data_IF_942815006421
#
_entry.id   IF_942815006421
#
_cell.length_a   1.000
_cell.length_b   1.000
_cell.length_c   1.000
_cell.angle_alpha   90.00
_cell.angle_beta   90.00
_cell.angle_gamma   90.00
#
_symmetry.space_group_name_H-M   'P 1'
#
loop_
_entity.id
_entity.type
_entity.pdbx_description
1 polymer ?
#
# COMPACT_ATOMS: atom_id res chain seq x y z
N UNK A 1 -5.95 -1.60 -15.06
CA UNK A 1 -5.80 -2.63 -13.70
C UNK A 1 -3.94 -3.20 -14.02
N UNK A 2 -3.91 -3.64 -14.84
CA UNK A 2 -2.74 -3.93 -15.03
C UNK A 2 -1.32 -2.97 -14.84
N UNK A 3 -1.67 -1.49 -15.81
CA UNK A 3 -0.92 -0.62 -15.62
C UNK A 3 -0.47 0.28 -14.37
N UNK A 4 -1.60 0.51 -13.48
CA UNK A 4 -1.90 0.91 -12.39
C UNK A 4 -1.24 0.53 -11.14
N UNK A 5 -1.20 -0.58 -10.95
CA UNK A 5 -0.92 -2.06 -10.26
C UNK A 5 0.74 -2.08 -10.51
N UNK A 6 0.94 -2.33 -11.70
CA UNK A 6 2.67 -1.93 -12.12
C UNK A 6 3.27 -0.54 -11.34
N UNK A 7 2.67 0.54 -11.90
CA UNK A 7 3.38 2.06 -11.24
C UNK A 7 3.46 1.62 -9.67
N UNK A 8 2.40 0.81 -9.26
CA UNK A 8 1.67 0.83 -7.59
C UNK A 8 2.79 0.67 -6.91
N UNK A 9 3.31 -1.11 -7.52
CA UNK A 9 4.32 -1.99 -6.86
C UNK A 9 5.66 -1.18 -7.04
N UNK A 10 6.07 -0.40 -8.43
CA UNK A 10 7.13 0.44 -8.40
C UNK A 10 7.45 1.38 -7.64
N UNK A 11 6.59 2.45 -7.41
CA UNK A 11 6.30 3.38 -6.40
C UNK A 11 6.69 3.06 -4.89
N UNK A 12 6.09 1.85 -4.63
CA UNK A 12 5.57 1.17 -3.16
C UNK A 12 7.56 0.38 -2.79
N UNK A 13 7.45 -0.38 -3.78
CA UNK A 13 8.81 -0.90 -3.54
C UNK A 13 9.94 -0.46 -3.65
N UNK A 14 9.97 1.07 -4.41
CA UNK A 14 10.95 2.17 -3.58
C UNK A 14 10.75 2.93 -2.79
N UNK A 15 9.59 2.70 -1.99
CA UNK A 15 9.52 3.14 -0.87
C UNK A 15 9.57 2.51 0.32
N UNK A 16 9.53 1.06 0.31
CA UNK A 16 10.18 0.16 1.00
C UNK A 16 11.60 -0.23 1.24
N UNK A 17 12.25 -0.41 -0.59
CA UNK A 17 13.55 -0.33 -0.57
C UNK A 17 14.29 0.98 0.33
N UNK A 18 13.55 2.42 -0.04
CA UNK A 18 14.00 3.16 0.75
C UNK A 18 14.18 3.21 2.50
N UNK A 19 12.85 2.96 2.84
CA UNK A 19 12.47 2.64 4.60
C UNK A 19 13.21 1.16 4.66
N UNK A 20 13.65 0.01 4.13
CA UNK A 20 14.44 -0.71 4.82
C UNK A 20 16.28 -0.38 4.18
N UNK A 21 16.31 0.56 3.68
CA UNK A 21 17.76 1.12 4.00
C UNK A 21 17.83 1.72 5.39
N UNK A 22 16.90 2.75 4.98
CA UNK A 22 17.18 3.59 6.42
C UNK A 22 16.79 2.90 7.78
N UNK A 23 15.85 2.28 7.24
CA UNK A 23 15.79 1.64 8.96
C UNK A 23 17.01 0.29 9.60
N UNK A 24 17.56 -0.05 8.60
CA UNK A 24 18.63 -1.38 8.73
C UNK A 24 17.95 -2.53 8.78
N UNK A 25 16.70 -2.63 7.86
CA UNK A 25 15.57 -3.73 7.91
C UNK A 25 15.83 -4.86 6.53
N UNK A 26 15.71 -6.38 6.49
CA UNK A 26 16.06 -6.78 5.42
C UNK A 26 14.64 -6.34 4.51
N UNK A 27 15.86 -5.86 3.52
CA UNK A 27 14.53 -5.64 2.02
C UNK A 27 13.46 -6.80 1.32
N UNK A 28 14.27 -7.64 1.52
CA UNK A 28 13.53 -9.31 0.94
C UNK A 28 12.53 -9.40 1.41
N UNK A 29 11.99 -9.54 2.53
CA UNK A 29 10.70 -10.15 3.25
C UNK A 29 10.08 -8.79 3.23
N UNK A 30 10.11 -7.24 3.36
CA UNK A 30 9.44 -6.63 3.29
C UNK A 30 8.71 -6.04 2.11
N UNK A 31 9.74 -6.63 0.71
CA UNK A 31 9.18 -5.83 -0.36
C UNK A 31 7.97 -7.09 -0.56
N UNK A 32 8.21 -8.45 -0.15
CA UNK A 32 7.73 -9.59 -0.50
C UNK A 32 6.29 -9.56 0.27
N UNK A 33 6.31 -9.26 1.58
CA UNK A 33 5.15 -8.64 2.12
C UNK A 33 4.34 -7.40 1.72
N UNK A 34 4.93 -6.38 1.52
CA UNK A 34 3.99 -5.34 0.95
C UNK A 34 3.80 -5.80 -0.81
N UNK A 35 4.10 -6.57 -1.48
CA UNK A 35 3.73 -7.19 -2.53
C UNK A 35 2.15 -7.67 -2.72
N UNK A 36 2.45 -8.80 -1.53
CA UNK A 36 1.30 -9.87 -1.03
C UNK A 36 -0.03 -8.91 -0.56
N UNK A 37 0.37 -7.61 -0.28
CA UNK A 37 -0.22 -6.74 0.69
C UNK A 37 -1.16 -5.92 -0.07
N UNK A 38 -0.10 -5.22 -1.27
CA UNK A 38 -0.73 -4.37 -2.00
C UNK A 38 -1.66 -5.11 -3.19
N UNK A 39 -1.12 -6.17 -3.72
CA UNK A 39 -2.46 -7.12 -4.67
C UNK A 39 -3.63 -7.42 -3.85
N UNK A 40 -3.41 -7.76 -2.61
CA UNK A 40 -4.80 -7.85 -2.03
C UNK A 40 -5.87 -6.96 -2.07
N UNK A 41 -5.26 -5.39 -1.37
CA UNK A 41 -5.99 -4.52 -1.28
C UNK A 41 -6.42 -3.31 -2.61
N UNK A 42 -5.35 -3.59 -3.45
CA UNK A 42 -5.77 -2.81 -4.71
C UNK A 42 -6.72 -3.85 -5.15
N UNK A 43 -6.78 -4.87 -5.69
CA UNK A 43 -8.39 -5.66 -5.86
C UNK A 43 -9.39 -4.91 -5.32
N UNK A 44 -9.43 -4.92 -3.77
CA UNK A 44 -10.17 -5.04 -3.08
C UNK A 44 -10.58 -3.37 -3.39
N UNK A 45 -10.29 -2.97 -3.34
CA UNK A 45 -9.85 -1.57 -3.69
C UNK A 45 -10.96 -1.12 -4.90
N UNK A 46 -10.17 -1.51 -5.95
CA UNK A 46 -10.86 -2.05 -7.42
C UNK A 46 -12.48 -2.19 -7.61
N UNK A 47 -12.87 -3.47 -6.74
CA UNK A 47 -14.23 -3.81 -6.47
C UNK A 47 -14.95 -3.00 -5.67
N UNK A 48 -14.27 -2.23 -4.67
CA UNK A 48 -15.13 -1.28 -4.12
C UNK A 48 -15.88 0.03 -5.32
N UNK A 49 -14.83 0.16 -5.20
CA UNK A 49 -14.63 1.60 -6.41
C UNK A 49 -16.16 1.19 -7.16
N UNK A 50 -15.96 0.10 -8.21
CA UNK A 50 -16.87 -1.01 -9.27
C UNK A 50 -18.35 -0.52 -8.51
N UNK A 51 -18.60 -1.19 -7.47
CA UNK A 51 -19.50 -1.42 -6.62
C UNK A 51 -20.66 0.02 -6.05
N UNK A 52 -19.18 1.06 -5.68
CA UNK A 52 -20.12 2.36 -4.91
C UNK A 52 -19.44 3.25 -5.97
N UNK A 53 -19.61 3.23 -6.89
CA UNK A 53 -19.13 3.99 -8.54
C UNK A 53 -20.35 5.77 -8.23
N UNK A 54 -21.32 5.73 -7.68
CA UNK A 54 -22.08 6.48 -7.78
C UNK A 54 -21.54 7.35 -6.37
N UNK A 55 -20.88 7.22 -5.56
CA UNK A 55 -20.23 7.73 -4.01
C UNK A 55 -18.27 7.79 -4.48
N UNK A 56 -18.12 7.99 -5.47
CA UNK A 56 -16.70 7.59 -5.99
C UNK A 56 -15.50 7.78 -4.82
N UNK A 57 -15.80 9.22 -4.53
CA UNK A 57 -14.74 10.09 -3.50
C UNK A 57 -15.11 9.34 -2.35
N UNK A 58 -16.05 9.62 -1.22
CA UNK A 58 -16.71 9.05 -0.43
C UNK A 58 -15.76 7.43 -0.16
N UNK A 59 -16.07 6.22 -0.92
CA UNK A 59 -15.27 5.42 -1.34
C UNK A 59 -14.00 5.21 -1.47
N UNK A 60 -13.38 5.98 -1.92
CA UNK A 60 -11.94 6.26 -2.01
C UNK A 60 -11.52 6.76 -1.41
N UNK A 61 -12.02 7.64 0.09
CA UNK A 61 -11.50 8.23 0.80
C UNK A 61 -11.71 7.25 2.39
N UNK A 62 -12.87 6.48 2.13
CA UNK A 62 -13.00 5.02 3.19
C UNK A 62 -12.51 4.13 2.94
N UNK A 63 -12.21 3.75 1.84
CA UNK A 63 -11.31 2.56 1.39
C UNK A 63 -10.33 2.30 1.75
N UNK A 64 -9.24 4.08 1.49
CA UNK A 64 -8.07 4.11 2.13
C UNK A 64 -7.49 4.05 3.15
N UNK A 65 -8.52 4.43 3.91
CA UNK A 65 -8.53 4.82 5.61
C UNK A 65 -8.19 2.87 5.74
N UNK A 66 -8.89 2.18 5.35
CA UNK A 66 -9.52 0.93 5.53
C UNK A 66 -7.78 -0.02 5.44
N UNK A 67 -7.67 0.18 4.05
CA UNK A 67 -6.26 -0.29 3.25
C UNK A 67 -5.05 -0.19 4.57
N UNK A 68 -5.47 1.10 4.47
CA UNK A 68 -4.13 1.88 5.36
C UNK A 68 -3.97 0.79 6.98
N UNK A 69 -4.76 0.84 7.03
CA UNK A 69 -5.29 0.04 8.25
C UNK A 69 -4.55 -1.19 8.60
N UNK A 70 -5.21 -2.11 7.69
CA UNK A 70 -5.18 -3.37 7.06
C UNK A 70 -4.01 -3.51 6.69
N UNK A 71 -3.34 -3.39 5.65
CA UNK A 71 -1.76 -2.97 5.19
C UNK A 71 -0.86 -2.89 6.41
N UNK A 72 -1.25 -2.26 7.40
CA UNK A 72 -0.40 -1.70 8.26
C UNK A 72 -0.53 -3.12 9.76
N UNK A 73 -1.29 -3.87 9.46
CA UNK A 73 -1.48 -5.26 10.32
C UNK A 73 -0.74 -6.86 9.73
N UNK A 74 -1.04 -6.18 8.12
CA UNK A 74 -0.51 -7.21 7.47
C UNK A 74 1.18 -7.20 7.58
N UNK A 75 1.45 -6.24 7.16
CA UNK A 75 3.10 -5.95 7.45
C UNK A 75 3.49 -6.30 8.55
N UNK A 76 2.96 -5.87 9.75
CA UNK A 76 3.15 -6.13 10.95
C UNK A 76 3.40 -7.81 10.84
N UNK A 77 2.52 -8.11 10.75
CA UNK A 77 2.16 -10.00 10.68
C UNK A 77 3.31 -10.61 9.82
N UNK A 78 3.19 -10.74 8.49
CA UNK A 78 4.15 -10.91 7.50
C UNK A 78 5.52 -10.76 7.31
N UNK A 79 5.99 -9.29 8.12
CA UNK A 79 7.69 -9.45 8.22
C UNK A 79 8.44 -10.41 9.20
N UNK A 80 7.50 -11.14 10.14
CA UNK A 80 7.92 -12.15 10.98
C UNK A 80 8.20 -11.18 12.38
N UNK A 81 7.49 -10.08 12.47
CA UNK A 81 7.90 -9.75 13.88
C UNK A 81 8.77 -8.65 13.60
N UNK A 82 9.96 -8.54 12.17
CA UNK A 82 10.94 -7.51 12.16
C UNK A 82 10.39 -6.17 11.84
N UNK A 83 8.94 -5.83 12.13
CA UNK A 83 8.49 -4.38 12.29
C UNK A 83 7.38 -4.42 13.37
N UNK A 84 7.71 -3.22 14.33
CA UNK A 84 6.76 -2.77 15.59
C UNK A 84 5.31 -1.96 14.58
N UNK A 85 4.19 -1.90 15.56
CA UNK A 85 2.90 -1.43 14.68
C UNK A 85 3.35 -0.20 14.61
N UNK A 86 4.20 0.69 14.54
CA UNK A 86 4.01 2.15 14.83
C UNK A 86 5.14 1.78 13.27
N UNK A 87 6.25 1.29 13.27
CA UNK A 87 6.86 0.95 11.84
C UNK A 87 6.10 0.69 10.59
N UNK A 88 5.07 -0.24 10.95
CA UNK A 88 4.26 -0.44 9.60
C UNK A 88 3.18 0.65 9.74
N UNK A 89 2.48 0.93 9.93
CA UNK A 89 2.01 2.20 9.90
C UNK A 89 2.71 3.46 9.46
N UNK A 90 3.59 3.76 9.53
CA UNK A 90 4.56 4.62 8.85
C UNK A 90 5.06 4.21 7.71
N UNK A 91 5.47 3.14 7.70
CA UNK A 91 5.70 2.43 6.14
C UNK A 91 4.09 2.13 5.67
N UNK A 92 2.96 1.96 5.76
CA UNK A 92 2.13 1.55 4.65
C UNK A 92 1.70 3.40 4.24
N UNK A 93 1.68 4.05 5.87
CA UNK A 93 1.25 5.48 5.27
C UNK A 93 1.87 6.17 4.45
N UNK A 94 3.69 5.86 4.11
CA UNK A 94 4.29 6.40 2.97
C UNK A 94 3.45 5.67 1.88
N UNK A 95 3.76 4.48 1.62
CA UNK A 95 3.77 3.47 0.39
C UNK A 95 1.95 4.08 0.11
N UNK A 96 0.75 3.93 0.90
CA UNK A 96 -0.38 4.68 0.11
C UNK A 96 -0.39 5.93 -0.19
N UNK A 97 0.19 7.35 0.92
CA UNK A 97 0.69 8.49 0.73
C UNK A 97 0.98 9.15 -0.98
N UNK A 98 2.33 8.03 -1.41
CA UNK A 98 2.98 7.98 -2.83
C UNK A 98 1.94 7.44 -3.69
N UNK A 99 1.49 6.02 -3.50
CA UNK A 99 0.78 5.66 -4.73
C UNK A 99 -0.59 6.63 -5.09
N UNK A 100 -1.18 7.11 -3.89
CA UNK A 100 -2.43 7.83 -3.83
C UNK A 100 -2.10 9.28 -4.48
N UNK A 101 -1.03 9.81 -3.88
CA UNK A 101 -0.13 11.17 -4.43
C UNK A 101 0.21 11.17 -6.08
N UNK A 102 1.01 10.17 -6.35
CA UNK A 102 1.44 9.89 -8.06
C UNK A 102 0.25 9.47 -8.63
N UNK A 103 -0.75 8.67 -8.33
CA UNK A 103 -1.86 8.44 -8.89
C UNK A 103 -2.74 9.07 -9.38
N UNK A 104 -2.81 10.20 -8.46
CA UNK A 104 -3.75 11.59 -8.46
C UNK A 104 -2.86 12.44 -10.08
N UNK A 105 -1.83 12.41 -10.11
CA UNK A 105 -1.41 13.05 -11.25
C UNK A 105 -1.14 12.12 -12.52
N UNK A 106 -0.95 10.88 -12.12
CA UNK A 106 -1.11 9.96 -13.49
C UNK A 106 -2.45 10.09 -14.15
N UNK A 107 -1.75 10.44 -15.82
CA UNK A 107 -2.77 10.31 -16.70
C UNK A 107 -3.73 9.08 -16.69
N UNK A 108 -5.16 8.44 -16.19
CA UNK A 108 -5.41 7.55 -16.95
C UNK A 108 -5.79 7.41 -17.94
#
# INVERSE_FOLDING_TARGET
MTQSLLFTILIEGTVVLGYSILAKRPAGPLLWASLVVNIFTQTLLWISLQLFFRHYLVTLFVAEILIWLIESFLLQRLSNGKLNLRDACTLSFCMNASSFGIGWFLPI
#
